data_IF_105705691226
#
_entry.id   IF_105705691226
#
_cell.length_a   1.000
_cell.length_b   1.000
_cell.length_c   1.000
_cell.angle_alpha   90.00
_cell.angle_beta   90.00
_cell.angle_gamma   90.00
#
_symmetry.space_group_name_H-M   'P 1'
#
loop_
_entity.id
_entity.type
_entity.pdbx_description
1 polymer ?
#
# COMPACT_ATOMS: atom_id res chain seq x y z
N UNK A 1 1.29 -6.07 28.97
CA UNK A 1 2.23 -5.64 28.17
C UNK A 1 2.16 -4.39 27.41
N UNK A 2 3.42 -3.97 27.64
CA UNK A 2 3.82 -2.46 26.88
C UNK A 2 3.24 -2.31 25.86
N UNK A 3 2.51 -1.70 25.64
CA UNK A 3 1.82 -0.98 24.10
C UNK A 3 3.27 -0.50 23.34
N UNK A 4 3.86 -1.57 22.68
CA UNK A 4 5.19 -1.16 21.56
C UNK A 4 4.33 -0.46 20.87
N UNK A 5 4.40 0.95 20.65
CA UNK A 5 4.04 1.37 19.58
C UNK A 5 5.33 2.47 18.64
N UNK A 6 5.34 2.02 17.67
CA UNK A 6 6.68 2.69 16.74
C UNK A 6 5.87 4.05 16.64
N UNK A 7 6.91 5.30 16.43
CA UNK A 7 6.72 6.42 16.08
C UNK A 7 7.59 6.45 14.98
N UNK A 8 7.19 7.04 13.92
CA UNK A 8 7.65 7.38 12.56
C UNK A 8 7.90 8.76 12.56
N UNK A 9 8.76 9.69 11.95
CA UNK A 9 8.56 11.12 11.34
C UNK A 9 8.00 11.23 10.35
N UNK A 10 6.89 12.05 9.87
CA UNK A 10 6.03 12.10 8.58
C UNK A 10 7.04 13.30 7.91
N UNK A 11 7.56 12.87 6.50
CA UNK A 11 8.20 14.01 5.94
C UNK A 11 7.30 14.40 4.78
N UNK A 12 6.36 14.93 4.67
CA UNK A 12 5.41 15.59 4.08
C UNK A 12 6.09 16.43 2.66
N UNK A 13 5.13 16.17 1.11
CA UNK A 13 5.72 16.64 -0.18
C UNK A 13 4.60 17.34 -0.56
N UNK A 14 4.43 18.29 -1.15
CA UNK A 14 3.91 19.14 -2.31
C UNK A 14 2.43 18.21 -3.19
N UNK A 15 3.25 16.86 -3.39
CA UNK A 15 2.59 15.34 -3.49
C UNK A 15 2.33 14.31 -2.72
N UNK A 16 0.63 14.51 -2.73
CA UNK A 16 0.73 13.10 -1.45
C UNK A 16 1.00 11.76 -1.53
N UNK A 17 1.62 11.56 -3.07
CA UNK A 17 2.10 10.44 -3.39
C UNK A 17 3.79 10.14 -3.19
N UNK A 18 3.79 11.48 -2.82
CA UNK A 18 5.80 11.34 -2.52
C UNK A 18 5.49 11.57 -1.32
N UNK A 19 4.47 11.58 -0.16
CA UNK A 19 4.93 11.59 1.22
C UNK A 19 5.36 10.27 1.94
N UNK A 20 5.83 9.91 2.75
CA UNK A 20 6.66 8.88 3.36
C UNK A 20 7.12 9.25 4.95
N UNK A 21 7.26 8.02 5.83
CA UNK A 21 7.60 8.23 6.84
C UNK A 21 8.85 7.70 7.51
N UNK A 22 9.80 8.12 8.20
CA UNK A 22 11.24 8.09 8.30
C UNK A 22 11.16 7.19 10.22
N UNK A 23 11.37 5.96 10.20
CA UNK A 23 11.74 5.37 11.76
C UNK A 23 13.34 5.81 11.81
N UNK A 24 13.86 6.36 13.01
CA UNK A 24 15.10 6.43 13.17
C UNK A 24 15.25 5.69 14.27
N UNK A 25 14.29 5.26 15.32
CA UNK A 25 14.82 4.12 16.32
C UNK A 25 15.04 2.78 15.94
N UNK A 26 16.41 1.97 16.21
CA UNK A 26 16.48 0.79 15.53
C UNK A 26 15.52 -0.15 16.27
N UNK A 27 14.94 -0.05 17.26
CA UNK A 27 14.66 -0.97 18.01
C UNK A 27 12.96 -0.44 17.59
N UNK A 28 12.43 0.00 17.24
CA UNK A 28 10.73 0.64 16.45
C UNK A 28 11.29 -0.04 14.68
N UNK A 29 12.73 0.37 14.24
CA UNK A 29 12.64 -0.93 12.85
C UNK A 29 12.44 -2.42 13.47
N UNK A 30 13.16 -2.91 14.40
CA UNK A 30 13.44 -4.25 14.76
C UNK A 30 11.89 -4.75 15.27
N UNK A 31 11.13 -3.88 15.62
CA UNK A 31 9.80 -4.20 16.39
C UNK A 31 8.79 -4.16 15.25
N UNK A 32 9.08 -3.56 14.46
CA UNK A 32 8.05 -3.26 12.85
C UNK A 32 8.18 -4.77 11.98
N UNK A 33 9.13 -5.07 11.91
CA UNK A 33 10.35 -6.49 11.19
C UNK A 33 9.58 -7.18 11.50
N UNK A 34 9.93 -7.63 13.04
CA UNK A 34 9.99 -8.74 13.69
C UNK A 34 8.28 -9.18 13.89
N UNK A 35 7.82 -7.90 14.52
CA UNK A 35 6.34 -8.38 15.00
C UNK A 35 5.09 -7.95 14.20
N UNK A 36 5.29 -6.61 13.54
CA UNK A 36 4.43 -6.46 12.60
C UNK A 36 4.48 -6.83 10.95
N UNK A 37 5.24 -7.32 11.09
CA UNK A 37 5.52 -7.61 9.28
C UNK A 37 5.80 -6.67 8.51
N UNK A 38 6.29 -5.23 8.58
CA UNK A 38 6.27 -4.44 8.33
C UNK A 38 8.22 -3.78 7.87
N UNK A 39 8.22 -4.30 6.54
CA UNK A 39 9.75 -3.79 5.81
C UNK A 39 10.68 -2.92 5.47
N UNK A 40 9.69 -1.87 5.34
CA UNK A 40 10.10 -0.95 4.80
C UNK A 40 11.27 -0.89 3.73
N UNK A 41 11.87 0.52 3.28
CA UNK A 41 12.91 0.82 2.48
C UNK A 41 14.27 1.18 3.14
N UNK A 42 15.52 0.58 3.15
CA UNK A 42 16.42 1.34 3.73
C UNK A 42 16.75 2.70 3.29
N UNK A 43 16.65 3.68 3.88
CA UNK A 43 17.63 5.06 3.60
C UNK A 43 18.68 4.78 4.02
N UNK A 44 20.18 4.87 3.03
CA UNK A 44 21.53 4.92 3.34
C UNK A 44 21.58 6.85 2.90
N UNK A 45 21.60 7.33 4.55
CA UNK A 45 22.12 8.82 4.33
C UNK A 45 23.62 8.90 3.05
N UNK A 46 23.30 9.51 2.20
CA UNK A 46 24.59 9.86 1.25
C UNK A 46 25.50 10.55 2.12
N UNK A 47 25.48 11.40 3.10
CA UNK A 47 26.50 12.07 3.67
C UNK A 47 27.88 10.87 4.71
N UNK A 48 28.47 10.99 3.75
CA UNK A 48 30.15 10.60 4.26
C UNK A 48 29.98 9.67 5.45
N UNK A 49 31.08 7.88 4.93
CA UNK A 49 31.43 7.36 5.95
C UNK A 49 31.26 7.78 7.37
N UNK A 50 30.15 6.99 7.94
CA UNK A 50 29.82 7.11 9.36
C UNK A 50 28.88 6.29 10.47
N UNK A 51 29.45 5.67 10.99
CA UNK A 51 28.40 4.62 12.00
C UNK A 51 26.83 4.97 12.42
N UNK A 52 26.21 5.69 11.34
CA UNK A 52 25.10 6.13 11.34
C UNK A 52 23.77 4.54 11.33
N UNK A 53 23.28 4.59 12.19
CA UNK A 53 21.97 3.58 12.20
C UNK A 53 20.70 3.61 11.11
N UNK A 54 20.90 2.55 10.33
CA UNK A 54 19.93 2.08 9.33
C UNK A 54 18.62 2.63 9.77
N UNK A 55 18.44 3.87 9.14
CA UNK A 55 16.77 4.64 8.81
C UNK A 55 16.24 3.66 7.97
N UNK A 56 14.77 3.33 8.37
CA UNK A 56 13.51 2.78 8.04
C UNK A 56 12.63 4.14 7.59
N UNK A 57 12.78 3.53 6.04
CA UNK A 57 11.21 4.02 5.16
C UNK A 57 10.27 3.71 5.10
N UNK A 58 9.15 4.17 5.36
CA UNK A 58 7.84 3.43 5.29
C UNK A 58 7.57 4.45 4.17
N UNK A 59 6.49 3.56 3.20
CA UNK A 59 5.52 4.20 2.48
C UNK A 59 4.39 3.78 2.76
N UNK A 60 2.99 4.82 1.97
CA UNK A 60 2.08 5.08 2.42
C UNK A 60 1.09 3.81 3.03
N UNK A 61 1.23 2.89 2.19
CA UNK A 61 0.93 1.42 2.49
C UNK A 61 0.98 0.88 3.74
N UNK A 62 2.70 1.19 4.23
CA UNK A 62 2.99 0.14 5.37
C UNK A 62 2.50 1.21 6.30
N UNK A 63 2.53 2.89 6.42
CA UNK A 63 1.99 3.46 7.46
C UNK A 63 0.65 3.09 7.32
N UNK A 64 -0.20 3.36 7.12
CA UNK A 64 -2.04 3.12 6.90
C UNK A 64 -2.19 2.00 7.91
N UNK A 65 -1.67 0.67 7.30
CA UNK A 65 -1.67 -0.46 7.93
C UNK A 65 -1.13 -0.41 9.90
N UNK A 66 -0.06 0.47 9.95
CA UNK A 66 0.47 0.71 11.36
C UNK A 66 -0.49 1.52 12.26
N UNK A 67 -0.82 2.61 11.77
CA UNK A 67 -1.88 3.61 12.13
C UNK A 67 -3.14 2.84 12.59
N UNK A 68 -3.94 2.50 11.34
CA UNK A 68 -5.28 1.76 11.72
C UNK A 68 -4.76 0.42 12.53
N UNK A 69 -3.82 0.10 12.51
CA UNK A 69 -4.16 -1.41 13.58
C UNK A 69 -2.98 -0.16 14.83
N UNK A 70 -3.33 0.54 15.21
CA UNK A 70 -2.57 0.95 16.46
C UNK A 70 -1.26 0.56 16.96
N UNK A 71 -0.24 0.26 16.19
CA UNK A 71 1.17 -0.15 16.25
C UNK A 71 2.06 0.95 16.05
N UNK A 72 1.79 1.72 14.83
CA UNK A 72 2.39 3.14 14.63
C UNK A 72 2.26 4.15 14.73
N UNK A 73 2.24 5.23 14.94
CA UNK A 73 1.99 6.55 15.66
C UNK A 73 2.67 7.22 15.02
N UNK A 74 2.32 8.42 14.27
CA UNK A 74 2.89 9.29 12.90
C UNK A 74 3.28 10.73 14.16
N UNK A 75 4.50 11.43 13.60
CA UNK A 75 4.66 12.82 14.40
C UNK A 75 5.05 13.60 13.38
N UNK A 76 5.24 14.80 13.37
CA UNK A 76 5.47 16.11 12.22
C UNK A 76 7.21 15.73 12.43
N UNK A 77 7.77 16.26 11.07
CA UNK A 77 9.16 16.68 11.12
C UNK A 77 10.09 18.13 11.83
N UNK A 78 9.86 17.76 12.85
CA UNK A 78 10.19 19.44 14.26
C UNK A 78 12.00 19.44 13.10
N UNK A 79 11.61 20.56 12.47
CA UNK A 79 12.78 21.21 11.51
C UNK A 79 13.07 22.14 12.98
N UNK A 80 14.55 21.93 13.40
CA UNK A 80 15.30 22.92 14.51
C UNK A 80 16.32 23.47 13.60
N UNK A 81 15.66 24.23 13.00
CA UNK A 81 15.99 25.71 12.56
C UNK A 81 15.94 26.45 13.25
N UNK A 82 16.88 27.17 13.93
CA UNK A 82 16.90 28.58 14.52
C UNK A 82 16.00 29.32 14.38
N UNK A 83 14.15 29.47 15.28
CA UNK A 83 13.61 30.67 14.97
C UNK A 83 12.21 30.46 13.93
N UNK A 84 11.17 30.02 14.85
CA UNK A 84 9.71 31.13 15.01
C UNK A 84 8.82 29.39 14.86
N UNK A 85 8.04 29.26 16.15
CA UNK A 85 7.06 28.17 16.86
C UNK A 85 6.06 28.24 15.77
N UNK A 86 5.56 28.69 14.99
CA UNK A 86 4.39 29.08 14.07
C UNK A 86 4.09 27.97 12.91
N UNK A 87 5.15 27.35 12.63
CA UNK A 87 5.14 25.99 11.69
C UNK A 87 5.02 24.61 12.24
N UNK A 88 5.37 24.67 13.48
CA UNK A 88 5.23 23.21 14.17
C UNK A 88 3.45 22.83 14.51
N UNK A 89 2.71 23.92 14.20
CA UNK A 89 1.12 23.63 14.57
C UNK A 89 0.47 23.34 13.03
N UNK A 90 1.09 24.10 12.18
CA UNK A 90 0.19 23.80 10.98
C UNK A 90 0.71 22.09 10.27
N UNK A 91 2.35 22.04 10.25
CA UNK A 91 2.55 20.58 9.89
C UNK A 91 1.52 19.18 11.03
N UNK A 92 1.73 19.77 11.99
CA UNK A 92 0.75 18.46 13.17
C UNK A 92 -0.30 18.71 12.85
N UNK A 93 -1.48 19.75 12.71
CA UNK A 93 -2.53 19.57 11.94
C UNK A 93 -2.61 18.90 10.66
N UNK A 94 -1.73 18.77 9.75
CA UNK A 94 -1.69 18.17 8.39
C UNK A 94 -1.55 16.88 8.45
N UNK A 95 -0.49 16.96 9.45
CA UNK A 95 -0.15 14.72 9.73
C UNK A 95 -1.39 14.46 10.60
N UNK A 96 -2.39 14.93 11.31
CA UNK A 96 -2.96 14.51 11.97
C UNK A 96 -4.84 14.45 10.89
N UNK A 97 -4.74 15.08 10.54
CA UNK A 97 -5.77 15.22 8.96
C UNK A 97 -5.09 13.95 8.08
N UNK A 98 -3.55 14.09 7.89
CA UNK A 98 -3.36 12.86 7.09
C UNK A 98 -3.84 11.71 7.52
N UNK A 99 -3.16 11.57 9.21
CA UNK A 99 -3.12 10.20 9.93
C UNK A 99 -4.94 9.72 9.50
N UNK A 100 -5.87 10.63 9.80
CA UNK A 100 -7.17 10.17 9.85
C UNK A 100 -7.32 9.85 8.02
N UNK A 101 -7.06 10.56 7.52
CA UNK A 101 -7.35 9.83 6.11
C UNK A 101 -6.91 8.65 5.35
N UNK A 102 -5.81 8.17 6.09
CA UNK A 102 -5.22 6.79 6.02
C UNK A 102 -5.76 6.15 6.86
N UNK A 103 -6.39 6.13 7.55
CA UNK A 103 -7.33 5.45 8.77
C UNK A 103 -8.21 5.21 8.19
N UNK A 104 -8.87 5.71 6.78
CA UNK A 104 -10.46 5.69 6.41
C UNK A 104 -11.68 6.81 6.98
N UNK A 105 -11.02 7.15 8.17
CA UNK A 105 -12.20 8.73 8.32
C UNK A 105 -11.90 9.13 7.21
N UNK A 106 -12.93 9.54 6.36
CA UNK A 106 -12.70 10.88 5.61
C UNK A 106 -13.13 11.41 5.89
N UNK A 107 -12.37 12.56 5.89
CA UNK A 107 -12.55 13.78 6.27
C UNK A 107 -12.72 15.06 4.94
N UNK A 108 -13.80 15.30 4.82
CA UNK A 108 -14.17 15.38 3.20
C UNK A 108 -13.61 17.57 3.28
N UNK A 109 -12.77 17.96 3.92
CA UNK A 109 -11.73 19.15 4.03
C UNK A 109 -10.61 19.07 4.29
N UNK A 110 -9.72 19.10 3.39
CA UNK A 110 -8.75 19.29 3.25
C UNK A 110 -7.71 19.66 2.27
N UNK A 111 -6.50 19.73 2.05
CA UNK A 111 -5.44 20.22 0.86
C UNK A 111 -5.02 18.98 0.25
N UNK A 112 -5.06 17.93 1.54
CA UNK A 112 -4.29 16.64 1.23
C UNK A 112 -5.13 15.24 0.94
N UNK A 113 -5.33 15.02 -0.45
CA UNK A 113 -6.35 13.51 -0.97
C UNK A 113 -5.46 12.92 -1.42
N UNK A 114 -6.17 11.80 -1.39
CA UNK A 114 -5.49 10.49 -2.26
C UNK A 114 -6.34 9.91 -3.39
N UNK A 115 -5.93 10.19 -4.55
CA UNK A 115 -6.59 9.04 -5.49
C UNK A 115 -7.24 7.86 -5.21
N UNK A 116 -8.48 7.81 -5.68
CA UNK A 116 -9.42 6.78 -6.12
C UNK A 116 -8.19 5.38 -5.95
N UNK A 117 -7.54 5.31 -6.72
CA UNK A 117 -6.33 4.05 -7.19
C UNK A 117 -5.16 3.85 -5.65
N UNK A 118 -5.05 5.02 -4.90
CA UNK A 118 -4.48 4.94 -3.52
C UNK A 118 -5.17 4.35 -3.22
N UNK A 119 -6.37 4.74 -2.73
CA UNK A 119 -7.40 4.22 -1.45
C UNK A 119 -7.34 2.75 -1.95
N UNK A 120 -7.17 2.46 -3.35
CA UNK A 120 -7.77 0.97 -3.39
C UNK A 120 -6.23 0.35 -2.71
N UNK A 121 -5.39 0.59 -3.39
CA UNK A 121 -3.70 0.21 -2.98
C UNK A 121 -3.68 -0.10 -1.37
N UNK A 122 -4.15 1.11 -0.69
CA UNK A 122 -4.62 0.98 0.85
C UNK A 122 -5.27 -0.43 1.15
N UNK A 123 -5.87 -0.44 0.48
CA UNK A 123 -7.18 -1.25 0.97
C UNK A 123 -6.66 -2.82 0.70
N UNK A 124 -6.48 -2.76 -0.71
CA UNK A 124 -5.64 -4.14 -0.78
C UNK A 124 -3.97 -5.00 0.17
N UNK A 125 -3.38 -3.53 0.28
CA UNK A 125 -2.36 -4.01 1.08
C UNK A 125 -2.79 -4.55 2.66
N UNK A 126 -3.89 -3.89 3.18
CA UNK A 126 -4.33 -3.88 4.60
C UNK A 126 -4.89 -5.13 4.61
N UNK A 127 -5.55 -5.65 3.63
CA UNK A 127 -6.10 -7.31 3.25
C UNK A 127 -5.25 -8.01 3.52
N UNK A 128 -4.25 -8.18 2.43
CA UNK A 128 -3.50 -9.23 2.33
C UNK A 128 -2.04 -8.78 3.64
N UNK A 129 -2.39 -8.30 4.51
CA UNK A 129 -1.34 -8.08 5.83
C UNK A 129 -2.53 -8.63 6.74
N UNK A 130 -3.74 -8.84 6.82
CA UNK A 130 -4.49 -9.22 7.60
C UNK A 130 -4.40 -10.84 7.33
N UNK A 131 -4.38 -11.00 6.25
CA UNK A 131 -4.52 -12.76 5.78
C UNK A 131 -3.68 -12.80 6.07
N UNK A 132 -2.65 -12.12 6.58
CA UNK A 132 -1.05 -13.06 7.16
C UNK A 132 0.03 -13.27 6.25
N UNK A 133 -0.21 -12.41 5.25
CA UNK A 133 1.25 -11.82 4.12
C UNK A 133 2.20 -11.07 4.68
N UNK A 134 3.36 -10.92 4.32
CA UNK A 134 4.39 -10.07 4.14
C UNK A 134 3.73 -9.02 2.90
N UNK A 135 4.05 -8.34 2.52
CA UNK A 135 3.72 -7.62 1.33
C UNK A 135 4.81 -6.48 1.48
N UNK A 136 5.15 -6.62 0.19
CA UNK A 136 6.28 -5.59 -0.49
C UNK A 136 5.94 -5.20 -1.89
N UNK A 137 6.47 -3.86 -1.86
CA UNK A 137 6.32 -3.36 -3.18
C UNK A 137 7.45 -3.70 -4.62
N UNK A 138 6.02 -4.32 -5.51
CA UNK A 138 6.38 -4.96 -6.71
C UNK A 138 6.70 -3.81 -7.71
N UNK A 139 7.25 -3.13 -7.58
CA UNK A 139 8.06 -2.07 -8.65
C UNK A 139 8.84 -3.17 -9.60
N UNK A 140 9.56 -3.46 -9.08
CA UNK A 140 11.32 -4.18 -9.65
C UNK A 140 10.32 -5.32 -11.10
N UNK A 141 9.01 -5.66 -10.80
CA UNK A 141 8.34 -6.62 -11.47
C UNK A 141 6.93 -5.88 -12.17
N UNK A 142 6.79 -4.82 -12.42
CA UNK A 142 5.93 -3.99 -13.01
C UNK A 142 5.03 -4.46 -12.12
N UNK A 143 4.84 -4.78 -11.21
CA UNK A 143 3.29 -5.14 -10.39
C UNK A 143 3.60 -3.90 -9.16
N UNK A 144 1.83 -3.51 -8.52
CA UNK A 144 1.98 -2.74 -7.12
C UNK A 144 3.21 -3.66 -6.10
N UNK A 145 2.35 -4.92 -5.65
CA UNK A 145 3.00 -5.52 -4.41
C UNK A 145 3.60 -7.03 -4.95
N UNK A 146 4.66 -7.53 -3.55
CA UNK A 146 4.63 -8.95 -3.80
C UNK A 146 4.15 -9.12 -2.80
N UNK A 147 3.63 -10.56 -2.39
CA UNK A 147 3.68 -11.16 -1.21
C UNK A 147 4.38 -12.23 -0.84
N UNK A 148 4.31 -12.81 0.19
CA UNK A 148 5.59 -13.37 0.69
C UNK A 148 4.55 -14.40 1.73
N UNK A 149 4.33 -15.60 2.33
CA UNK A 149 4.21 -16.56 3.05
C UNK A 149 5.06 -16.66 4.54
N UNK A 150 6.71 -15.66 4.51
CA UNK A 150 7.43 -15.71 5.44
C UNK A 150 8.40 -14.32 5.20
N UNK A 151 9.61 -14.68 5.60
CA UNK A 151 10.40 -13.22 5.62
C UNK A 151 10.70 -12.95 4.17
N UNK A 152 10.80 -11.66 3.69
CA UNK A 152 11.30 -11.45 2.19
C UNK A 152 13.05 -12.29 1.65
N UNK A 153 13.26 -11.94 2.99
CA UNK A 153 14.94 -12.14 3.18
C UNK A 153 15.71 -13.64 2.67
N UNK A 154 14.72 -14.74 3.03
CA UNK A 154 14.66 -16.09 2.98
C UNK A 154 13.55 -16.68 2.15
N UNK A 155 12.16 -16.03 2.03
CA UNK A 155 11.33 -16.68 1.36
C UNK A 155 11.24 -16.21 -0.31
N UNK A 156 10.62 -17.43 -1.14
CA UNK A 156 10.60 -16.27 -2.36
C UNK A 156 9.27 -15.87 -2.34
N UNK A 157 9.24 -14.50 -3.07
CA UNK A 157 7.41 -14.08 -2.95
C UNK A 157 6.62 -15.51 -3.97
N UNK A 158 5.20 -15.22 -2.82
CA UNK A 158 4.77 -16.27 -3.67
C UNK A 158 3.87 -15.58 -5.21
N UNK A 159 3.48 -14.54 -5.22
CA UNK A 159 2.92 -13.85 -6.03
C UNK A 159 2.90 -12.26 -6.12
N UNK A 160 2.73 -12.12 -7.79
CA UNK A 160 2.83 -10.92 -7.62
C UNK A 160 1.06 -10.19 -8.05
N UNK A 161 0.84 -9.06 -7.25
CA UNK A 161 0.04 -8.54 -7.34
C UNK A 161 -0.29 -7.11 -7.90
N UNK A 162 -1.38 -6.86 -8.80
CA UNK A 162 -1.51 -5.44 -9.80
C UNK A 162 -2.71 -5.08 -9.13
N UNK A 163 -2.59 -4.12 -8.69
CA UNK A 163 -4.54 -3.25 -8.29
C UNK A 163 -5.13 -2.66 -9.45
N UNK A 164 -5.96 -2.72 -9.79
CA UNK A 164 -6.86 -2.79 -10.70
C UNK A 164 -8.45 -1.85 -10.19
N UNK A 165 -9.15 -0.92 -10.50
CA UNK A 165 -10.57 -0.54 -10.85
C UNK A 165 -11.22 -1.26 -10.88
N UNK A 166 -12.53 -1.94 -10.64
CA UNK A 166 -13.24 -3.18 -10.62
C UNK A 166 -13.74 -2.92 -11.93
N UNK A 167 -13.92 -1.78 -12.51
CA UNK A 167 -14.30 -1.43 -13.71
C UNK A 167 -13.43 -1.15 -15.04
N UNK A 168 -12.47 -1.85 -14.81
CA UNK A 168 -10.94 -1.23 -15.75
C UNK A 168 -11.10 -2.07 -17.00
N UNK A 169 -11.27 -1.69 -17.96
CA UNK A 169 -11.14 -2.47 -19.08
C UNK A 169 -9.22 -2.51 -19.39
N UNK A 170 -8.91 -3.73 -19.61
CA UNK A 170 -7.78 -4.53 -19.91
C UNK A 170 -7.13 -3.68 -21.69
N UNK A 171 -6.23 -3.41 -21.68
CA UNK A 171 -6.10 -3.74 -23.39
C UNK A 171 -5.48 -5.11 -23.18
N UNK A 172 -5.48 -5.48 -24.81
CA UNK A 172 -4.99 -7.56 -24.64
C UNK A 172 -3.60 -7.05 -24.68
N UNK A 173 -2.89 -5.97 -24.97
CA UNK A 173 -1.60 -6.14 -24.93
C UNK A 173 -0.65 -6.26 -23.59
N UNK A 174 -1.44 -5.77 -22.33
CA UNK A 174 -1.25 -5.60 -21.24
C UNK A 174 -1.45 -6.88 -20.51
N UNK A 175 -1.90 -7.82 -20.24
CA UNK A 175 -2.55 -8.66 -20.36
C UNK A 175 -1.62 -9.82 -20.42
N UNK A 176 -1.16 -9.96 -21.82
CA UNK A 176 -0.07 -10.40 -22.73
C UNK A 176 1.59 -10.14 -21.87
N UNK A 177 1.98 -9.04 -21.61
CA UNK A 177 2.96 -8.53 -20.78
C UNK A 177 3.15 -8.85 -19.37
N UNK A 178 1.80 -9.31 -18.51
CA UNK A 178 2.05 -9.82 -17.55
C UNK A 178 2.02 -10.99 -17.89
N UNK A 179 1.54 -11.30 -18.31
CA UNK A 179 1.78 -13.46 -18.38
C UNK A 179 3.12 -13.02 -18.93
N UNK A 180 3.75 -12.53 -19.62
CA UNK A 180 5.30 -12.79 -20.11
C UNK A 180 5.96 -12.40 -18.82
N UNK A 181 5.76 -11.55 -18.02
CA UNK A 181 6.27 -11.06 -16.65
C UNK A 181 6.82 -12.17 -15.49
N UNK A 182 5.59 -13.16 -15.04
CA UNK A 182 4.71 -13.52 -14.53
C UNK A 182 5.49 -15.01 -14.46
N UNK A 183 5.71 -15.61 -15.91
CA UNK A 183 6.17 -16.70 -16.30
C UNK A 183 7.56 -16.46 -16.22
N UNK A 184 8.03 -15.24 -16.70
CA UNK A 184 9.82 -14.99 -16.20
C UNK A 184 10.29 -15.22 -15.19
N UNK A 185 9.42 -14.50 -13.68
CA UNK A 185 10.21 -14.97 -12.62
C UNK A 185 9.63 -15.67 -11.79
N UNK A 186 8.59 -16.94 -12.74
CA UNK A 186 8.27 -18.25 -11.86
C UNK A 186 7.62 -18.16 -10.31
N UNK A 187 6.39 -16.72 -10.87
CA UNK A 187 5.71 -16.21 -10.01
C UNK A 187 3.84 -16.01 -9.91
N UNK A 188 3.46 -16.64 -9.47
CA UNK A 188 1.85 -16.02 -9.85
C UNK A 188 1.64 -15.13 -9.59
N UNK A 189 0.55 -14.54 -10.50
CA UNK A 189 0.06 -13.22 -11.12
C UNK A 189 -1.54 -13.05 -10.62
N UNK A 190 -1.57 -12.20 -10.10
CA UNK A 190 -2.95 -11.68 -9.23
C UNK A 190 -3.62 -10.36 -9.75
N UNK A 191 -4.55 -10.45 -10.57
CA UNK A 191 -5.31 -8.61 -10.12
C UNK A 191 -6.14 -8.66 -9.02
N UNK A 192 -5.93 -7.64 -8.27
CA UNK A 192 -7.01 -6.99 -6.69
C UNK A 192 -7.55 -5.94 -7.31
N UNK A 193 -8.73 -6.08 -7.49
CA UNK A 193 -9.76 -4.63 -7.38
C UNK A 193 -10.78 -4.67 -5.67
N UNK A 194 -11.62 -3.68 -5.75
CA UNK A 194 -12.21 -3.24 -4.63
C UNK A 194 -13.56 -3.20 -4.77
N UNK A 195 -14.87 -4.09 -4.78
CA UNK A 195 -15.56 -3.96 -4.69
C UNK A 195 -16.59 -3.00 -4.24
N UNK A 196 -17.22 -2.32 -4.67
CA UNK A 196 -18.82 -2.00 -3.53
C UNK A 196 -19.85 -2.46 -3.56
N UNK A 197 -20.14 -3.37 -2.62
CA UNK A 197 -21.57 -4.17 -2.74
C UNK A 197 -22.51 -3.09 -2.20
N UNK A 198 -23.19 -2.99 -3.62
CA UNK A 198 -24.55 -2.37 -3.01
C UNK A 198 -25.71 -3.26 -2.74
N UNK A 199 -25.64 -3.33 -1.47
CA UNK A 199 -26.88 -3.92 -1.26
C UNK A 199 -28.24 -3.57 -1.84
N UNK A 200 -28.96 -4.32 -2.83
CA UNK A 200 -30.46 -4.00 -2.99
C UNK A 200 -31.30 -3.77 -2.36
N UNK A 201 -31.90 -2.48 -1.84
CA UNK A 201 -32.70 -2.67 -0.71
C UNK A 201 -33.65 -3.36 -1.71
N UNK A 202 -34.53 -4.35 -0.48
CA UNK A 202 -36.08 -4.72 -1.01
C UNK A 202 -36.44 -3.01 -0.77
N UNK A 203 -37.30 -2.48 -1.25
CA UNK A 203 -38.17 -1.68 -1.20
C UNK A 203 -39.40 -1.85 -0.12
N UNK A 204 -38.67 -1.20 0.94
CA UNK A 204 -39.90 -0.72 1.85
C UNK A 204 -38.83 0.15 3.00
N UNK A 205 -39.75 1.25 3.61
CA UNK A 205 -39.66 2.60 4.03
C UNK A 205 -38.53 2.52 4.85
N UNK A 206 -38.61 3.91 4.73
CA UNK A 206 -37.67 4.82 6.09
C UNK A 206 -36.63 4.56 7.03
N UNK A 207 -35.70 4.63 7.21
CA UNK A 207 -34.56 5.21 8.20
C UNK A 207 -33.19 5.76 7.69
N UNK A 208 -33.13 6.71 8.44
CA UNK A 208 -31.80 7.79 8.75
C UNK A 208 -30.91 6.61 8.97
N UNK A 209 -29.62 6.31 8.18
CA UNK A 209 -28.57 5.35 8.63
C UNK A 209 -27.42 5.72 7.81
N UNK A 210 -26.24 6.46 8.29
CA UNK A 210 -24.98 6.33 7.51
C UNK A 210 -24.82 4.65 6.68
N UNK A 211 -25.21 4.61 5.73
CA UNK A 211 -24.69 3.00 5.23
C UNK A 211 -23.05 2.89 4.88
N UNK A 212 -22.85 2.26 6.11
CA UNK A 212 -21.24 1.94 5.08
C UNK A 212 -21.51 0.78 4.27
N UNK A 213 -20.94 1.40 3.03
CA UNK A 213 -20.92 0.91 1.67
C UNK A 213 -19.57 -0.08 2.50
N UNK A 214 -20.30 -1.61 2.16
CA UNK A 214 -19.41 -2.99 2.65
C UNK A 214 -18.30 -3.12 1.10
N UNK A 215 -17.26 -2.77 1.58
CA UNK A 215 -16.26 -2.85 0.27
C UNK A 215 -15.30 -3.94 0.10
N UNK A 216 -15.67 -5.21 -0.90
CA UNK A 216 -15.32 -6.08 -0.55
C UNK A 216 -13.87 -5.86 -1.58
N UNK A 217 -13.43 -7.44 -1.49
CA UNK A 217 -11.98 -7.10 -2.39
C UNK A 217 -11.75 -8.69 -2.69
N UNK A 218 -11.98 -8.08 -4.46
CA UNK A 218 -11.97 -9.52 -5.62
C UNK A 218 -10.13 -9.69 -5.83
N UNK A 219 -10.11 -10.93 -5.63
CA UNK A 219 -8.81 -11.16 -6.37
C UNK A 219 -8.79 -12.63 -7.40
N UNK A 220 -7.87 -12.13 -8.24
CA UNK A 220 -8.35 -12.75 -10.23
C UNK A 220 -6.91 -13.10 -10.06
N UNK A 221 -6.14 -14.68 -10.35
CA UNK A 221 -5.13 -14.96 -11.09
C UNK A 221 -5.21 -15.53 -11.99
N UNK A 222 -4.40 -14.43 -12.68
CA UNK A 222 -3.87 -15.00 -14.29
C UNK A 222 -3.30 -16.03 -14.43
N UNK A 223 -3.76 -17.24 -14.95
CA UNK A 223 -3.06 -18.60 -14.85
C UNK A 223 -3.28 -18.55 -16.52
N UNK A 224 -2.67 -19.24 -17.19
CA UNK A 224 -2.40 -20.11 -18.50
C UNK A 224 -3.14 -19.30 -19.35
N UNK A 225 -2.67 -17.98 -20.07
CA UNK A 225 -3.28 -17.29 -21.13
C UNK A 225 -2.84 -18.06 -22.35
N UNK A 226 -3.62 -19.30 -22.49
CA UNK A 226 -3.67 -19.99 -23.89
C UNK A 226 -3.67 -18.89 -25.12
N UNK A 227 -3.07 -18.09 -25.61
CA UNK A 227 -2.70 -17.57 -26.83
C UNK A 227 -2.80 -18.79 -27.93
N UNK A 228 -3.83 -18.60 -28.63
CA UNK A 228 -4.19 -19.36 -29.42
C UNK A 228 -4.09 -18.22 -30.80
N UNK A 229 -2.79 -18.19 -31.28
CA UNK A 229 -2.83 -17.49 -32.49
C UNK A 229 -3.24 -18.40 -33.61
N UNK A 230 -4.51 -17.77 -34.14
CA UNK A 230 -4.94 -18.18 -35.53
C UNK A 230 -3.55 -18.15 -36.21
N UNK A 231 -2.65 -18.93 -36.47
CA UNK A 231 -1.99 -18.76 -37.93
C UNK A 231 -1.76 -19.61 -38.97
N UNK A 232 -3.01 -20.57 -38.82
CA UNK A 232 -3.05 -22.04 -39.49
C UNK A 232 -4.19 -22.12 -40.38
N UNK A 233 -4.62 -20.97 -40.90
CA UNK A 233 -5.76 -21.30 -41.94
C UNK A 233 -5.23 -20.94 -43.25
N UNK A 234 -4.32 -20.52 -43.60
CA UNK A 234 -3.53 -20.21 -45.06
C UNK A 234 -3.12 -21.06 -46.13
N UNK A 235 -3.49 -22.38 -45.35
CA UNK A 235 -2.84 -23.04 -46.55
C UNK A 235 -3.35 -24.27 -47.03
N UNK A 236 -4.49 -23.83 -47.30
CA UNK A 236 -5.55 -24.85 -48.11
C UNK A 236 -6.43 -23.90 -48.51
N UNK A 237 -5.84 -23.24 -49.96
CA UNK A 237 -6.92 -23.37 -51.34
C UNK A 237 -5.59 -23.07 -52.53
#
# INVERSE_FOLDING_TARGET
>A
MANCCAVATVIVSSEPNATYALVNDPQHVVFLQQRCRIYGSSEVSIATASTAPARLRLALEEMAVGVTKGFLRLEAAVICAGSTTICDEEEQALVEQMTQEIAGNVTSRGPWRLSLRRHDRLRVYRDLWERGYVVTFGSKFGADFLIYKDNPKHAHAEALIMVKDYEEEFARVDIVSFCRMAKMVKKQFLFASVQAIEESKSDDEQKDGSGVAMKSIVYISLAYALLVSRQEERNLA
#
